data_IF_347951324164
#
_entry.id   IF_347951324164
#
_cell.length_a   1.000
_cell.length_b   1.000
_cell.length_c   1.000
_cell.angle_alpha   90.00
_cell.angle_beta   90.00
_cell.angle_gamma   90.00
#
_symmetry.space_group_name_H-M   'P 1'
#
loop_
_entity.id
_entity.type
_entity.pdbx_description
1 polymer ?
#
# COMPACT_ATOMS: atom_id res chain seq x y z
N UNK A 1 3.50 3.57 3.82
CA UNK A 1 1.93 3.40 4.34
C UNK A 1 1.70 2.04 5.08
N UNK A 2 0.95 1.73 6.20
CA UNK A 2 0.84 0.50 6.87
C UNK A 2 -1.16 0.63 6.91
N UNK A 3 -1.59 -0.58 6.70
CA UNK A 3 -3.06 -0.99 6.84
C UNK A 3 -3.09 -1.85 8.11
N UNK A 4 -4.29 -1.02 8.92
CA UNK A 4 -4.65 -2.28 9.38
C UNK A 4 -6.07 -2.59 9.53
N UNK A 5 -6.52 -3.77 10.20
CA UNK A 5 -7.70 -4.29 10.35
C UNK A 5 -7.92 -4.91 12.09
N UNK A 6 -8.77 -4.46 12.51
CA UNK A 6 -8.77 -4.86 13.74
C UNK A 6 -6.98 -4.94 14.93
N UNK A 7 -6.63 -3.70 14.42
CA UNK A 7 -5.44 -3.51 14.94
C UNK A 7 -4.67 -4.53 14.46
N UNK A 8 -4.43 -5.34 13.71
CA UNK A 8 -3.78 -6.91 12.94
C UNK A 8 -3.15 -5.59 11.90
N UNK A 9 -1.71 -6.05 11.50
CA UNK A 9 -0.81 -5.35 10.23
C UNK A 9 -1.56 -6.43 9.49
N UNK A 10 -2.38 -5.47 8.00
CA UNK A 10 -2.59 -6.15 7.04
C UNK A 10 -1.63 -5.91 6.00
N UNK A 11 -1.42 -4.89 6.00
CA UNK A 11 -0.18 -4.86 4.63
C UNK A 11 0.71 -3.40 5.12
N UNK A 12 1.70 -3.31 4.30
CA UNK A 12 2.80 -2.56 4.20
C UNK A 12 3.09 -2.41 3.33
N UNK A 13 3.46 -0.74 2.80
CA UNK A 13 3.62 -0.17 1.49
C UNK A 13 5.11 0.25 2.14
N UNK A 14 6.28 -0.20 1.26
CA UNK A 14 7.40 0.35 1.62
C UNK A 14 7.97 1.33 0.38
N UNK A 15 8.11 2.24 0.68
CA UNK A 15 8.68 3.56 -0.21
C UNK A 15 9.89 3.24 -0.54
N UNK A 16 11.15 2.40 -0.43
CA UNK A 16 11.91 2.26 -0.91
C UNK A 16 12.00 1.33 -2.06
N UNK A 17 11.45 0.46 -1.67
CA UNK A 17 11.23 -0.45 -3.23
C UNK A 17 9.67 -0.71 -3.86
N UNK A 18 8.74 0.56 -3.27
CA UNK A 18 7.94 1.14 -3.86
C UNK A 18 6.85 -0.42 -4.36
N UNK A 19 7.12 -1.19 -3.05
CA UNK A 19 6.20 -2.66 -3.29
C UNK A 19 5.22 -2.08 -2.01
N UNK A 20 3.82 -2.71 -2.15
CA UNK A 20 2.41 -3.05 -1.17
C UNK A 20 2.86 -4.51 -0.78
N UNK A 21 3.06 -5.07 0.28
CA UNK A 21 3.13 -6.90 1.01
C UNK A 21 1.96 -6.94 1.86
N UNK A 22 1.17 -7.66 1.62
CA UNK A 22 0.05 -8.35 2.62
C UNK A 22 0.71 -9.27 3.64
N UNK A 23 0.62 -9.29 4.46
CA UNK A 23 1.02 -10.17 5.97
C UNK A 23 0.33 -10.98 6.45
N UNK A 24 -1.00 -10.83 5.98
CA UNK A 24 -2.01 -11.88 6.68
C UNK A 24 -2.77 -13.17 5.37
N UNK A 25 -2.78 -14.26 6.14
CA UNK A 25 -2.83 -15.43 4.83
C UNK A 25 -4.67 -15.24 4.04
N UNK A 26 -5.38 -14.90 4.68
CA UNK A 26 -6.24 -14.69 4.12
C UNK A 26 -6.52 -13.82 2.97
N UNK A 27 -5.57 -12.23 3.10
CA UNK A 27 -5.20 -11.54 1.98
C UNK A 27 -4.75 -12.41 0.75
N UNK A 28 -4.03 -13.87 0.25
CA UNK A 28 -4.35 -14.31 -0.34
C UNK A 28 -4.98 -14.85 -1.09
N UNK A 29 -5.97 -15.08 -0.68
CA UNK A 29 -7.07 -15.70 -1.36
C UNK A 29 -7.92 -14.61 -2.24
N UNK A 30 -7.74 -13.19 -1.47
CA UNK A 30 -8.38 -12.06 -2.21
C UNK A 30 -7.53 -11.84 -4.06
N UNK A 31 -5.87 -12.04 -3.72
CA UNK A 31 -5.34 -12.47 -4.76
C UNK A 31 -5.26 -13.39 -6.11
N UNK A 32 -5.94 -14.34 -5.70
CA UNK A 32 -6.61 -15.40 -6.22
C UNK A 32 -7.88 -15.49 -6.65
N UNK A 33 -8.72 -14.33 -6.36
CA UNK A 33 -10.03 -14.09 -6.90
C UNK A 33 -9.74 -12.94 -7.69
N UNK A 34 -8.80 -11.77 -7.39
CA UNK A 34 -8.63 -10.58 -8.11
C UNK A 34 -7.05 -10.35 -7.91
N UNK A 35 -6.48 -11.21 -9.34
CA UNK A 35 -5.01 -11.36 -9.17
C UNK A 35 -3.98 -9.34 -9.24
N UNK A 36 -4.83 -8.40 -9.69
CA UNK A 36 -4.79 -7.30 -10.16
C UNK A 36 -4.74 -6.63 -9.09
N UNK A 37 -5.68 -6.51 -7.65
CA UNK A 37 -5.97 -6.39 -6.43
C UNK A 37 -4.64 -5.32 -5.76
N UNK A 38 -4.05 -6.11 -5.63
CA UNK A 38 -2.54 -5.73 -4.79
C UNK A 38 -1.57 -5.00 -5.89
N UNK A 39 -2.00 -4.89 -7.31
CA UNK A 39 -1.20 -3.98 -7.79
C UNK A 39 -1.47 -2.70 -8.01
N UNK A 40 -3.29 -2.56 -8.31
CA UNK A 40 -4.03 -1.92 -8.12
C UNK A 40 -4.13 -0.53 -7.39
N UNK A 41 -3.62 -1.77 -5.26
CA UNK A 41 -3.19 -0.87 -4.26
C UNK A 41 -1.86 -0.20 -4.50
N UNK A 42 -0.74 -0.98 -4.89
CA UNK A 42 0.43 -0.01 -4.90
C UNK A 42 0.58 1.02 -6.30
N UNK A 43 0.08 1.32 -7.15
CA UNK A 43 0.28 2.00 -7.97
C UNK A 43 -0.80 3.35 -7.03
N UNK A 44 -1.93 3.00 -6.41
CA UNK A 44 -2.19 4.28 -5.97
C UNK A 44 -1.34 4.99 -4.72
N UNK A 45 -0.90 3.84 -3.97
CA UNK A 45 0.06 4.47 -3.08
C UNK A 45 0.94 4.38 -3.65
N UNK A 46 2.04 4.69 -4.88
CA UNK A 46 2.78 5.71 -5.50
C UNK A 46 2.88 6.89 -5.52
N UNK A 47 1.34 7.53 -6.56
CA UNK A 47 0.59 8.21 -6.46
C UNK A 47 0.54 9.23 -5.28
N UNK A 48 -0.11 8.73 -4.11
CA UNK A 48 0.28 9.46 -2.79
C UNK A 48 1.40 9.69 -2.36
N UNK A 49 2.77 8.68 -2.45
CA UNK A 49 3.62 9.63 -2.40
C UNK A 49 4.08 10.55 -2.88
N UNK A 50 4.00 10.75 -4.16
CA UNK A 50 4.33 11.72 -4.93
C UNK A 50 3.39 13.09 -4.40
N UNK A 51 2.19 12.66 -4.28
CA UNK A 51 1.85 13.84 -3.97
C UNK A 51 2.16 14.57 -2.71
N UNK A 52 2.43 13.98 -1.41
CA UNK A 52 2.76 13.86 -0.13
C UNK A 52 4.43 14.68 -0.01
N UNK A 53 5.29 14.02 -1.10
CA UNK A 53 6.26 14.82 -1.08
C UNK A 53 5.84 16.61 -1.72
N UNK A 54 5.17 16.51 -2.99
CA UNK A 54 5.41 17.96 -2.96
C UNK A 54 4.40 18.82 -2.24
N UNK A 55 3.56 18.41 -1.09
CA UNK A 55 2.82 19.48 -0.25
C UNK A 55 3.82 19.46 0.79
N UNK A 56 5.02 18.63 1.06
CA UNK A 56 5.51 18.89 2.31
C UNK A 56 6.84 19.61 1.99
N UNK A 57 7.25 19.50 0.63
CA UNK A 57 8.08 20.96 -0.64
C UNK A 57 7.60 22.24 -0.35
N UNK A 58 6.37 22.48 -0.14
CA UNK A 58 5.63 23.62 -0.56
C UNK A 58 5.63 24.10 1.14
N UNK A 59 4.82 22.73 2.36
CA UNK A 59 4.79 23.53 3.42
C UNK A 59 6.08 24.11 4.42
N UNK A 60 7.36 23.62 3.63
CA UNK A 60 8.47 23.90 4.24
C UNK A 60 8.71 25.89 3.78
#
# INVERSE_FOLDING_TARGET
IVGLLDEVELFHYDSNTRRAEVRQDWMIRVREDDPRYLKRGTEVLMDAQQVFKVNIEIAK
#
